data_IF_364193467919
#
_entry.id   IF_364193467919
#
_cell.length_a   1.000
_cell.length_b   1.000
_cell.length_c   1.000
_cell.angle_alpha   90.00
_cell.angle_beta   90.00
_cell.angle_gamma   90.00
#
_symmetry.space_group_name_H-M   'P 1'
#
loop_
_entity.id
_entity.type
_entity.pdbx_description
1 polymer ?
#
# COMPACT_ATOMS: atom_id res chain seq x y z
N UNK A 1 8.81 0.75 8.41
CA UNK A 1 8.91 -0.38 8.11
C UNK A 1 10.02 -1.14 9.46
N UNK A 2 9.92 -2.53 10.24
CA UNK A 2 10.54 -2.79 11.27
C UNK A 2 11.56 -3.54 10.36
N UNK A 3 11.48 -4.16 9.45
CA UNK A 3 12.04 -5.03 9.63
C UNK A 3 12.13 -6.07 7.48
N UNK A 4 12.59 -5.00 6.74
CA UNK A 4 12.52 -5.31 5.46
C UNK A 4 12.71 -6.83 4.77
N UNK A 5 13.75 -6.80 5.60
CA UNK A 5 14.32 -8.78 5.33
C UNK A 5 12.87 -9.59 5.45
N UNK A 6 12.09 -9.75 6.46
CA UNK A 6 11.23 -10.40 6.22
C UNK A 6 9.62 -9.87 5.80
N UNK A 7 9.81 -8.75 5.82
CA UNK A 7 9.04 -8.13 4.61
C UNK A 7 9.18 -8.45 3.30
N UNK A 8 10.39 -8.66 2.48
CA UNK A 8 10.76 -9.01 1.37
C UNK A 8 10.30 -9.92 0.81
N UNK A 9 10.74 -11.45 2.03
CA UNK A 9 10.15 -12.73 2.18
C UNK A 9 8.72 -12.86 2.07
N UNK A 10 7.86 -12.47 2.95
CA UNK A 10 6.68 -12.35 2.84
C UNK A 10 6.17 -12.16 1.25
N UNK A 11 6.51 -11.14 0.95
CA UNK A 11 5.92 -10.12 -0.24
C UNK A 11 6.45 -11.21 -1.50
N UNK A 12 7.60 -11.47 -1.05
CA UNK A 12 8.40 -12.11 -2.44
C UNK A 12 7.81 -13.54 -2.37
N UNK A 13 7.79 -14.59 -1.61
CA UNK A 13 6.90 -15.98 -1.86
C UNK A 13 5.04 -15.31 -2.08
N UNK A 14 4.70 -14.58 -1.29
CA UNK A 14 3.13 -13.77 -2.17
C UNK A 14 3.49 -14.01 -3.86
N UNK A 15 4.11 -13.29 -4.25
CA UNK A 15 3.97 -12.60 -5.60
C UNK A 15 4.56 -14.29 -6.16
N UNK A 16 5.59 -14.66 -6.10
CA UNK A 16 6.22 -16.04 -6.74
C UNK A 16 5.14 -17.29 -6.68
N UNK A 17 4.75 -17.29 -5.58
CA UNK A 17 3.61 -18.84 -5.37
C UNK A 17 2.27 -18.18 -5.49
N UNK A 18 1.78 -17.29 -5.39
CA UNK A 18 0.16 -16.69 -5.41
C UNK A 18 0.09 -16.42 -6.79
N UNK A 19 0.98 -15.24 -6.82
CA UNK A 19 0.87 -14.64 -8.55
C UNK A 19 0.53 -13.39 -8.36
N UNK A 20 1.40 -12.43 -9.11
CA UNK A 20 1.02 -11.03 -8.91
C UNK A 20 -0.33 -10.56 -9.03
N UNK A 21 -0.97 -11.01 -9.96
CA UNK A 21 -2.47 -10.93 -10.33
C UNK A 21 -3.27 -11.12 -8.95
N UNK A 22 -2.87 -11.93 -8.17
CA UNK A 22 -4.09 -12.54 -6.95
C UNK A 22 -3.54 -12.02 -5.69
N UNK A 23 -2.61 -11.27 -5.88
CA UNK A 23 -2.55 -10.48 -4.52
C UNK A 23 -3.31 -8.90 -4.73
N UNK A 24 -3.95 -8.45 -3.29
CA UNK A 24 -4.94 -7.46 -3.27
C UNK A 24 -4.16 -6.48 -1.99
N UNK A 25 -4.53 -5.37 -1.90
CA UNK A 25 -4.48 -4.37 -1.04
C UNK A 25 -5.18 -4.61 0.17
N UNK A 26 -4.60 -4.39 1.43
CA UNK A 26 -5.71 -4.20 2.50
C UNK A 26 -4.20 -3.66 3.75
N UNK A 27 -5.42 -2.99 4.40
CA UNK A 27 -4.37 -1.94 4.95
C UNK A 27 -4.77 -2.54 6.72
N UNK A 28 -6.08 -3.03 6.81
CA UNK A 28 -6.65 -3.15 8.09
C UNK A 28 -6.29 -2.27 9.41
N UNK A 29 -5.87 -1.10 8.59
CA UNK A 29 -5.58 0.21 9.65
C UNK A 29 -6.20 0.97 10.31
N UNK A 30 -7.42 1.11 9.96
CA UNK A 30 -8.65 1.78 10.72
C UNK A 30 -8.57 1.66 12.07
N UNK A 31 -7.96 0.64 13.03
CA UNK A 31 -8.00 0.61 14.24
C UNK A 31 -7.13 1.17 14.82
N UNK A 32 -5.67 1.61 14.44
CA UNK A 32 -4.61 1.95 14.54
C UNK A 32 -3.76 3.40 14.12
N UNK A 33 -4.56 3.85 13.04
CA UNK A 33 -4.33 4.70 12.28
C UNK A 33 -4.95 4.82 11.22
N UNK A 34 -3.82 5.60 10.76
CA UNK A 34 -3.92 6.37 8.80
C UNK A 34 -3.26 5.39 8.34
N UNK A 35 -4.02 4.47 6.98
CA UNK A 35 -3.46 3.96 6.09
C UNK A 35 -2.10 4.62 5.46
N UNK A 36 -1.88 5.80 5.26
CA UNK A 36 -0.44 6.29 4.25
C UNK A 36 0.64 5.90 4.25
N UNK A 37 0.39 5.60 6.14
CA UNK A 37 2.29 5.25 6.08
C UNK A 37 2.58 3.53 5.68
N UNK A 38 1.47 3.11 5.42
CA UNK A 38 1.55 1.75 4.86
C UNK A 38 1.92 1.59 3.68
N UNK A 39 0.75 2.85 2.89
CA UNK A 39 0.50 3.01 1.45
C UNK A 39 2.02 3.27 0.66
N UNK A 40 2.43 4.63 1.79
CA UNK A 40 3.86 5.04 1.24
C UNK A 40 4.87 3.86 1.30
N UNK A 41 4.96 3.12 2.67
CA UNK A 41 6.07 1.80 2.77
C UNK A 41 5.88 0.68 1.70
N UNK A 42 5.11 0.24 0.74
CA UNK A 42 4.63 -0.36 0.06
C UNK A 42 5.21 0.79 -1.33
N UNK A 43 4.87 1.97 -1.64
CA UNK A 43 5.29 2.60 -3.21
C UNK A 43 6.69 2.69 -2.98
N UNK A 44 7.63 2.47 -2.05
CA UNK A 44 8.58 3.10 -2.12
C UNK A 44 9.46 1.51 -1.38
N UNK A 45 8.89 0.33 -0.61
CA UNK A 45 9.61 -1.14 -0.93
C UNK A 45 10.32 -1.53 -2.30
N UNK A 46 11.40 -2.20 -2.33
CA UNK A 46 11.70 -3.23 -3.17
C UNK A 46 11.89 -4.44 -2.77
N UNK A 47 12.15 -5.55 -3.28
CA UNK A 47 13.04 -6.71 -2.62
C UNK A 47 14.75 -6.34 -3.39
N UNK A 48 15.28 -7.00 -2.67
CA UNK A 48 16.82 -6.20 -3.15
C UNK A 48 16.80 -7.50 -4.48
N UNK A 49 18.25 -7.29 -4.99
CA UNK A 49 18.75 -7.73 -6.05
C UNK A 49 19.31 -9.53 -5.31
N UNK A 50 19.69 -9.60 -4.35
CA UNK A 50 20.25 -10.17 -3.75
C UNK A 50 19.21 -11.45 -3.32
N UNK A 51 18.13 -10.79 -3.12
CA UNK A 51 16.53 -11.47 -2.75
C UNK A 51 15.96 -12.24 -4.06
N UNK A 52 15.98 -11.29 -5.16
CA UNK A 52 15.72 -11.99 -6.15
C UNK A 52 16.45 -12.92 -7.10
N UNK A 53 17.42 -13.08 -6.53
CA UNK A 53 18.51 -14.05 -7.51
C UNK A 53 18.41 -15.39 -6.78
N UNK A 54 18.66 -14.97 -5.17
CA UNK A 54 18.72 -16.23 -4.34
C UNK A 54 17.73 -16.99 -4.12
N UNK A 55 16.68 -16.41 -4.50
CA UNK A 55 14.86 -16.86 -3.53
C UNK A 55 13.68 -16.54 -5.59
N UNK A 56 14.59 -16.12 -6.24
CA UNK A 56 13.80 -16.10 -7.68
C UNK A 56 12.53 -15.36 -7.42
N UNK A 57 12.26 -14.06 -6.57
CA UNK A 57 11.41 -13.23 -6.02
C UNK A 57 11.54 -12.05 -7.12
N UNK A 58 10.14 -12.32 -7.71
CA UNK A 58 10.42 -10.77 -8.56
C UNK A 58 10.56 -9.35 -8.05
N UNK A 59 10.87 -8.69 -9.38
CA UNK A 59 11.04 -7.28 -8.60
C UNK A 59 9.45 -6.58 -8.60
N UNK A 60 9.46 -5.23 -7.42
CA UNK A 60 8.58 -4.88 -7.19
C UNK A 60 8.71 -3.60 -8.38
N UNK A 61 7.81 -4.16 -8.91
CA UNK A 61 7.90 -2.89 -11.20
C UNK A 61 6.60 -1.97 -10.29
N UNK A 62 6.62 -0.46 -10.82
CA UNK A 62 5.24 0.40 -11.22
C UNK A 62 4.12 -0.42 -11.38
N UNK A 63 4.18 -1.39 -12.77
CA UNK A 63 2.86 -1.98 -12.81
C UNK A 63 2.43 -2.99 -11.86
N UNK A 64 3.34 -3.97 -11.30
CA UNK A 64 3.18 -4.54 -9.84
C UNK A 64 2.50 -3.95 -8.84
N UNK A 65 2.99 -3.03 -8.59
CA UNK A 65 2.14 -1.84 -7.81
C UNK A 65 0.99 -1.68 -7.85
N UNK A 66 0.64 -1.09 -9.26
CA UNK A 66 -0.85 -0.93 -9.72
C UNK A 66 -1.39 -1.82 -9.41
N UNK A 67 -1.43 -3.21 -10.03
CA UNK A 67 -2.24 -4.39 -9.86
C UNK A 67 -2.21 -4.42 -8.10
N UNK A 68 -1.48 -4.38 -7.58
CA UNK A 68 -1.56 -4.53 -5.86
C UNK A 68 -2.78 -4.10 -5.56
N UNK A 69 -2.53 -2.40 -5.76
CA UNK A 69 -3.47 -1.01 -5.30
C UNK A 69 -4.42 -1.16 -5.80
N UNK A 70 -4.69 -1.29 -6.95
CA UNK A 70 -6.52 -1.27 -7.05
C UNK A 70 -6.68 -2.37 -8.51
N UNK A 71 -5.91 -2.10 -9.35
CA UNK A 71 -6.53 -2.91 -10.85
C UNK A 71 -6.87 -4.43 -10.58
N UNK A 72 -5.76 -5.74 -9.50
CA UNK A 72 -6.49 -7.00 -8.70
C UNK A 72 -7.77 -7.27 -8.17
N UNK A 73 -8.20 -6.01 -7.24
CA UNK A 73 -9.21 -5.61 -6.25
C UNK A 73 -10.12 -5.55 -7.54
N UNK A 74 -10.57 -4.82 -8.62
CA UNK A 74 -11.40 -4.54 -9.74
C UNK A 74 -11.69 -6.24 -10.39
N UNK A 75 -11.04 -6.64 -10.56
CA UNK A 75 -11.40 -7.67 -11.40
C UNK A 75 -12.22 -8.73 -11.05
N UNK A 76 -12.60 -9.10 -9.88
CA UNK A 76 -14.04 -9.40 -9.18
C UNK A 76 -14.96 -9.08 -9.56
N UNK A 77 -15.20 -7.38 -9.64
CA UNK A 77 -16.29 -6.65 -9.78
C UNK A 77 -16.53 -6.64 -11.65
N UNK A 78 -15.62 -7.62 -12.42
CA UNK A 78 -15.93 -7.49 -13.63
C UNK A 78 -15.51 -6.19 -14.13
N UNK A 79 -14.01 -4.75 -13.63
CA UNK A 79 -14.36 -3.78 -14.08
C UNK A 79 -12.52 -3.75 -14.46
N UNK A 80 -12.83 -3.65 -15.80
CA UNK A 80 -11.61 -3.30 -16.46
C UNK A 80 -10.25 -2.23 -16.12
N UNK A 81 -9.36 -2.49 -16.46
CA UNK A 81 -8.29 -1.90 -15.69
C UNK A 81 -8.54 -0.33 -17.07
N UNK A 82 -8.97 -0.51 -18.12
CA UNK A 82 -8.94 0.50 -18.55
C UNK A 82 -10.21 1.41 -18.17
N UNK A 83 -11.15 0.92 -17.51
CA UNK A 83 -12.56 1.21 -17.26
C UNK A 83 -12.08 2.34 -16.17
N UNK A 84 -11.19 1.77 -14.97
CA UNK A 84 -10.54 2.33 -13.98
C UNK A 84 -10.13 3.20 -14.38
N UNK A 85 -9.27 3.84 -15.53
CA UNK A 85 -8.30 4.94 -15.84
C UNK A 85 -9.44 5.98 -16.07
N UNK A 86 -10.32 6.05 -17.22
CA UNK A 86 -11.48 6.29 -17.53
C UNK A 86 -12.49 7.32 -16.36
N UNK A 87 -12.81 6.13 -15.68
CA UNK A 87 -13.72 6.73 -14.06
C UNK A 87 -13.05 7.85 -13.43
N UNK A 88 -11.83 7.16 -13.07
CA UNK A 88 -10.98 7.79 -12.16
C UNK A 88 -9.93 9.62 -12.47
N UNK A 89 -9.93 9.15 -14.31
CA UNK A 89 -9.29 10.80 -14.98
C UNK A 89 -10.15 11.82 -15.35
N UNK A 90 -12.15 11.06 -14.94
CA UNK A 90 -13.14 12.02 -15.48
C UNK A 90 -13.67 12.58 -14.09
N UNK A 91 -12.99 11.87 -13.12
CA UNK A 91 -13.97 11.93 -11.54
C UNK A 91 -13.54 13.70 -10.96
N UNK A 92 -14.13 14.65 -11.32
CA UNK A 92 -14.31 15.99 -11.21
C UNK A 92 -13.50 16.35 -9.09
N UNK A 93 -14.40 15.59 -8.48
CA UNK A 93 -14.42 15.18 -7.39
C UNK A 93 -12.71 14.84 -6.53
N UNK A 94 -11.89 13.37 -7.44
CA UNK A 94 -10.99 13.49 -7.47
C UNK A 94 -9.91 14.20 -7.34
N UNK A 95 -10.19 14.94 -8.27
CA UNK A 95 -9.64 16.04 -9.41
C UNK A 95 -9.20 17.22 -8.33
N UNK A 96 -10.46 17.82 -8.12
CA UNK A 96 -10.25 18.63 -7.21
C UNK A 96 -9.58 18.47 -5.31
N UNK A 97 -9.54 17.17 -5.13
CA UNK A 97 -9.32 17.05 -3.86
C UNK A 97 -7.62 16.42 -4.24
N UNK A 98 -6.84 16.80 -5.28
CA UNK A 98 -5.45 16.34 -5.56
C UNK A 98 -5.30 17.81 -5.54
N UNK A 99 -5.51 18.83 -6.53
CA UNK A 99 -5.45 20.15 -6.32
C UNK A 99 -5.27 20.93 -4.96
N UNK A 100 -6.79 20.59 -4.09
CA UNK A 100 -7.07 21.22 -2.54
C UNK A 100 -5.73 20.54 -1.79
N UNK A 101 -5.18 19.20 -1.76
CA UNK A 101 -4.25 19.03 -1.31
C UNK A 101 -2.84 19.32 -1.80
N UNK A 102 -2.55 19.27 -3.35
CA UNK A 102 -1.92 20.25 -3.46
C UNK A 102 -1.37 21.82 -2.71
N UNK A 103 -2.26 22.53 -2.09
CA UNK A 103 -2.56 23.94 -2.09
C UNK A 103 -2.41 24.15 -0.36
N UNK A 104 -3.06 23.31 0.22
CA UNK A 104 -2.52 22.90 1.56
C UNK A 104 -2.66 21.11 1.97
N UNK A 105 -1.49 20.64 1.42
CA UNK A 105 -1.27 19.11 2.27
C UNK A 105 -1.53 19.33 3.69
N UNK A 106 -2.74 18.59 4.10
CA UNK A 106 -3.01 17.92 5.13
C UNK A 106 -2.29 17.24 5.88
N UNK A 107 -0.73 17.07 6.99
CA UNK A 107 -0.62 15.93 7.49
C UNK A 107 -1.26 15.11 9.25
N UNK A 108 -2.49 15.38 8.64
CA UNK A 108 -3.26 15.06 9.74
C UNK A 108 -3.03 13.43 10.26
N UNK A 109 -2.79 12.73 8.92
CA UNK A 109 -2.58 11.55 8.70
C UNK A 109 -1.65 11.07 9.46
N UNK A 110 -0.20 12.41 9.95
CA UNK A 110 0.76 11.79 10.59
C UNK A 110 0.25 11.98 11.87
N UNK A 111 -0.73 12.20 12.78
CA UNK A 111 -0.99 12.75 13.53
C UNK A 111 -1.96 11.69 14.79
N UNK A 112 -2.86 10.74 13.52
CA UNK A 112 -3.42 9.67 14.18
C UNK A 112 -2.56 8.26 14.81
N UNK A 113 -3.30 8.18 15.84
CA UNK A 113 -2.44 7.22 16.47
C UNK A 113 -1.10 6.95 17.38
N UNK A 114 -0.23 6.34 18.08
CA UNK A 114 0.44 6.85 18.83
C UNK A 114 2.11 6.47 17.70
N UNK A 115 2.32 7.21 18.04
CA UNK A 115 3.87 7.63 16.83
C UNK A 115 5.31 6.71 17.19
N UNK A 116 4.76 6.55 18.64
CA UNK A 116 6.07 5.37 19.05
C UNK A 116 5.12 4.40 19.67
N UNK A 117 6.33 3.16 19.89
CA UNK A 117 6.48 2.05 20.61
C UNK A 117 5.91 2.98 22.02
N UNK A 118 6.39 3.33 22.88
CA UNK A 118 5.64 3.92 24.58
C UNK A 118 4.23 4.24 24.46
N UNK A 119 3.86 5.39 23.39
CA UNK A 119 2.59 5.48 23.11
C UNK A 119 1.53 4.54 22.81
N UNK A 120 2.35 3.66 21.93
CA UNK A 120 1.42 2.38 21.63
C UNK A 120 1.34 1.77 22.97
N UNK A 121 2.27 1.21 23.95
CA UNK A 121 2.16 0.24 24.88
C UNK A 121 1.25 1.27 26.17
N UNK A 122 1.30 2.76 25.98
CA UNK A 122 0.19 3.28 26.66
C UNK A 122 -1.30 3.06 26.57
N UNK A 123 -1.51 3.53 25.28
CA UNK A 123 -3.06 3.18 24.90
C UNK A 123 -3.28 1.91 25.33
N UNK A 124 -2.51 0.90 24.98
CA UNK A 124 -3.13 -0.85 25.58
C UNK A 124 -3.29 -0.71 27.29
N UNK A 125 -2.89 0.17 28.13
CA UNK A 125 -3.07 0.04 29.53
C UNK A 125 -4.36 0.84 29.74
N UNK A 126 -5.24 1.45 28.66
CA UNK A 126 -6.08 2.26 29.08
C UNK A 126 -7.30 1.50 28.52
N UNK A 127 -6.95 0.53 28.15
CA UNK A 127 -8.28 -0.29 27.58
C UNK A 127 -8.44 -1.50 28.24
#
# INVERSE_FOLDING_TARGET
MRDPNNAAHSLGKLFKYVGENNVLWGTDSIWYGSPQDQIQAFRTFQISEEFQDRYGYPEITTELRRKVFGINAALPYGIEASEIRVLTSADDLVSMEKLAYQEDPQPSFLTYGPKTRREFINLLKWG
#
